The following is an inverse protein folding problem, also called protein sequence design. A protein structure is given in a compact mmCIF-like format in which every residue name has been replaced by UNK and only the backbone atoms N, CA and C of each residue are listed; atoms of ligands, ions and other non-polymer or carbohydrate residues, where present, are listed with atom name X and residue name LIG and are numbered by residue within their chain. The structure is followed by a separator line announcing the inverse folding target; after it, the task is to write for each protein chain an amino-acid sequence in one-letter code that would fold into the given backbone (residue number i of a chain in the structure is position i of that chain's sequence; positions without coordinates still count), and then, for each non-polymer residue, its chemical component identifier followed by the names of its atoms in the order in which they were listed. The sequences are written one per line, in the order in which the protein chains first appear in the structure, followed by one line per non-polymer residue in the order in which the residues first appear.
data_IF_754441438245
#
_entry.id   IF_754441438245
#
_cell.length_a   1.000
_cell.length_b   1.000
_cell.length_c   1.000
_cell.angle_alpha   90.00
_cell.angle_beta   90.00
_cell.angle_gamma   90.00
#
_symmetry.space_group_name_H-M   'P 1'
#
loop_
_entity.id
_entity.type
_entity.pdbx_description
1 polymer ?
#
# COMPACT_ATOMS: atom_id res chain seq x y z
N UNK A 1 -20.27 -8.88 -10.20
CA UNK A 1 -20.43 -7.85 -9.20
C UNK A 1 -18.82 -7.41 -9.24
N UNK A 2 -18.91 -5.75 -9.65
CA UNK A 2 -17.47 -5.35 -9.00
C UNK A 2 -17.85 -4.05 -8.18
N UNK A 3 -16.80 -3.92 -7.08
CA UNK A 3 -17.51 -3.56 -5.59
C UNK A 3 -17.55 -2.50 -5.75
N UNK A 4 -17.05 -1.53 -6.75
CA UNK A 4 -17.15 -0.32 -7.03
C UNK A 4 -18.98 0.23 -7.53
N UNK A 5 -19.53 -0.07 -8.19
CA UNK A 5 -20.51 -0.54 -8.97
C UNK A 5 -22.21 -1.01 -8.14
N UNK A 6 -21.81 -1.09 -6.66
CA UNK A 6 -23.24 -2.06 -6.33
C UNK A 6 -24.02 -1.33 -6.05
N UNK A 7 -24.22 0.16 -6.48
CA UNK A 7 -25.63 0.91 -6.70
C UNK A 7 -26.37 1.20 -8.26
N UNK A 8 -25.52 0.14 -8.82
CA UNK A 8 -25.94 0.36 -10.93
C UNK A 8 -26.85 -1.47 -10.65
N UNK A 9 -28.13 -0.81 -11.29
CA UNK A 9 -28.73 -2.20 -11.41
C UNK A 9 -28.08 -2.93 -12.48
N UNK A 10 -28.42 -4.21 -12.38
CA UNK A 10 -27.47 -5.69 -12.95
C UNK A 10 -27.37 -5.14 -14.96
N UNK A 11 -29.34 -4.69 -15.27
CA UNK A 11 -28.82 -4.15 -16.51
C UNK A 11 -28.25 -3.63 -16.77
N UNK A 12 -28.02 -2.22 -15.87
CA UNK A 12 -26.57 -1.43 -16.55
C UNK A 12 -25.58 -1.68 -16.78
N UNK A 13 -25.05 -2.62 -15.35
CA UNK A 13 -23.98 -3.40 -15.12
C UNK A 13 -23.31 -3.88 -16.30
N UNK A 14 -24.46 -5.15 -16.85
CA UNK A 14 -24.31 -5.77 -18.17
C UNK A 14 -23.92 -4.92 -19.52
N UNK A 15 -24.69 -4.05 -19.37
CA UNK A 15 -24.94 -3.14 -20.48
C UNK A 15 -23.81 -2.06 -20.64
N UNK A 16 -23.37 -1.33 -19.90
CA UNK A 16 -22.13 -0.02 -19.89
C UNK A 16 -20.80 -0.40 -19.14
N UNK A 17 -21.11 -0.98 -17.92
CA UNK A 17 -20.29 -1.06 -16.91
C UNK A 17 -18.71 -2.50 -17.45
N UNK A 18 -19.09 -3.07 -17.95
CA UNK A 18 -18.77 -4.74 -18.54
C UNK A 18 -17.92 -3.96 -19.57
N UNK A 19 -18.39 -3.36 -20.21
CA UNK A 19 -17.58 -2.93 -21.55
C UNK A 19 -17.37 -1.24 -21.49
N UNK A 20 -17.07 -0.81 -20.49
CA UNK A 20 -16.70 0.53 -20.20
C UNK A 20 -15.16 1.46 -20.83
N UNK A 21 -14.64 0.52 -20.41
CA UNK A 21 -12.98 0.88 -21.33
C UNK A 21 -13.55 0.84 -23.19
N UNK A 22 -14.20 -0.21 -23.61
CA UNK A 22 -14.33 -0.44 -25.38
C UNK A 22 -14.99 1.42 -25.52
N UNK A 23 -16.15 0.91 -24.49
CA UNK A 23 -16.99 1.98 -25.00
C UNK A 23 -16.17 3.57 -25.22
N UNK A 24 -15.56 3.98 -23.85
CA UNK A 24 -14.67 4.80 -24.78
C UNK A 24 -13.67 5.17 -25.01
N UNK A 25 -12.81 3.80 -25.39
CA UNK A 25 -11.84 3.75 -26.73
C UNK A 25 -12.46 3.80 -28.13
N UNK A 26 -13.63 3.33 -28.56
CA UNK A 26 -14.58 3.72 -29.58
C UNK A 26 -14.87 5.05 -29.59
N UNK A 27 -15.00 6.08 -28.40
CA UNK A 27 -15.87 7.28 -28.40
C UNK A 27 -14.76 8.20 -28.79
N UNK A 28 -13.66 7.93 -28.28
CA UNK A 28 -12.63 8.51 -28.27
C UNK A 28 -11.72 8.17 -29.69
N UNK A 29 -11.64 6.80 -30.53
CA UNK A 29 -11.19 6.21 -31.70
C UNK A 29 -9.87 6.29 -30.80
N UNK A 30 -9.19 6.26 -29.59
CA UNK A 30 -7.58 6.00 -29.36
C UNK A 30 -8.12 4.54 -28.61
N UNK A 31 -6.69 3.31 -28.86
CA UNK A 31 -6.18 2.37 -28.09
C UNK A 31 -6.08 3.09 -26.49
N UNK A 32 -6.81 1.96 -25.87
CA UNK A 32 -6.59 1.77 -24.05
C UNK A 32 -6.25 0.95 -23.56
N UNK A 33 -5.54 1.11 -22.43
CA UNK A 33 -4.73 0.23 -21.94
C UNK A 33 -5.30 0.16 -20.15
N UNK A 34 -5.47 -0.55 -19.81
CA UNK A 34 -6.21 -0.41 -18.07
C UNK A 34 -4.63 -0.90 -17.27
N UNK A 35 -4.42 -0.58 -16.41
CA UNK A 35 -3.33 -0.47 -15.37
C UNK A 35 -3.84 -0.20 -14.09
N UNK A 36 -3.37 -0.79 -12.88
CA UNK A 36 -3.38 -0.97 -11.67
C UNK A 36 -2.31 0.45 -11.37
N UNK A 37 -3.16 1.43 -10.22
CA UNK A 37 -2.77 2.20 -9.67
C UNK A 37 -0.99 2.25 -9.47
N UNK A 38 -0.91 1.26 -8.53
CA UNK A 38 -0.16 0.89 -7.66
C UNK A 38 1.14 0.56 -8.65
N UNK A 39 0.82 0.21 -9.69
CA UNK A 39 1.55 -0.75 -10.59
C UNK A 39 2.52 0.56 -11.37
N UNK A 40 1.50 1.50 -11.36
CA UNK A 40 2.18 2.91 -12.26
C UNK A 40 2.89 3.52 -11.19
N UNK A 41 2.23 3.40 -10.13
CA UNK A 41 3.15 4.08 -8.74
C UNK A 41 4.61 3.52 -8.68
N UNK A 42 4.61 2.10 -8.59
CA UNK A 42 6.17 0.77 -8.89
C UNK A 42 6.51 1.23 -9.76
N UNK A 43 6.23 1.07 -11.02
CA UNK A 43 6.90 1.78 -12.36
C UNK A 43 7.72 3.58 -12.56
N UNK A 44 7.35 4.29 -11.88
CA UNK A 44 7.58 5.93 -11.62
C UNK A 44 8.50 5.54 -10.36
N UNK A 45 8.32 4.58 -9.68
CA UNK A 45 9.43 4.64 -8.45
C UNK A 45 10.60 3.70 -9.41
N UNK A 46 10.32 3.08 -9.71
CA UNK A 46 11.66 2.25 -10.99
C UNK A 46 12.41 3.25 -11.48
N UNK A 47 12.01 4.00 -12.43
CA UNK A 47 11.95 5.06 -13.65
C UNK A 47 12.91 5.81 -12.26
N UNK A 48 12.55 6.48 -11.54
CA UNK A 48 12.92 7.47 -10.36
C UNK A 48 14.10 7.40 -9.82
N UNK A 49 14.42 5.79 -9.23
CA UNK A 49 15.66 5.73 -8.79
C UNK A 49 16.61 4.85 -9.42
N UNK A 50 16.02 4.80 -11.10
CA UNK A 50 16.47 4.33 -12.23
C UNK A 50 17.36 2.49 -12.28
N UNK A 51 16.15 1.94 -11.41
CA UNK A 51 16.51 0.62 -10.73
C UNK A 51 14.97 -0.10 -11.04
N UNK A 52 15.46 -1.81 -11.68
CA UNK A 52 14.78 -2.79 -10.83
C UNK A 52 14.09 -3.41 -9.72
N UNK A 53 13.10 -4.64 -10.12
CA UNK A 53 12.47 -4.78 -8.21
C UNK A 53 12.07 -4.12 -7.47
N UNK A 54 10.86 -3.20 -8.24
CA UNK A 54 10.48 -1.96 -7.39
C UNK A 54 9.11 -2.72 -6.62
N UNK A 55 8.53 -3.04 -5.34
CA UNK A 55 7.43 -2.68 -4.83
C UNK A 55 6.78 -1.97 -4.06
N UNK A 56 5.91 -0.97 -4.24
CA UNK A 56 5.80 -0.14 -3.68
C UNK A 56 4.29 -0.63 -2.88
N UNK A 57 3.93 0.02 -1.59
CA UNK A 57 2.96 -0.55 -0.73
C UNK A 57 2.46 1.07 -0.49
N UNK A 58 1.23 1.45 -0.90
CA UNK A 58 0.78 2.38 -0.28
C UNK A 58 -0.04 2.33 1.02
N UNK A 59 0.30 3.07 1.88
CA UNK A 59 -0.45 2.63 3.59
C UNK A 59 -1.33 3.94 3.57
N UNK A 60 -2.79 4.13 3.22
CA UNK A 60 -3.43 5.00 3.39
C UNK A 60 -4.77 4.79 4.16
N UNK A 61 -6.19 5.29 3.46
CA UNK A 61 -7.48 4.56 3.87
C UNK A 61 -7.41 3.10 3.69
N UNK A 62 -6.99 2.93 2.57
CA UNK A 62 -6.27 1.61 2.54
C UNK A 62 -4.88 1.36 2.71
N UNK A 63 -4.60 -0.11 2.22
CA UNK A 63 -3.80 -0.64 1.44
C UNK A 63 -3.93 -1.08 0.06
N UNK A 64 -2.92 0.02 -0.80
CA UNK A 64 -2.16 -0.76 -2.24
C UNK A 64 -1.08 -1.14 -2.37
N UNK A 65 -0.58 -1.89 -3.49
CA UNK A 65 0.43 -2.07 -3.99
C UNK A 65 0.11 -2.51 -5.21
N UNK A 66 1.64 -2.28 -5.90
CA UNK A 66 2.20 -2.41 -7.49
C UNK A 66 3.60 -2.86 -7.45
N UNK A 67 3.80 -3.77 -8.66
CA UNK A 67 5.31 -3.94 -8.76
C UNK A 67 5.96 -3.62 -10.19
N UNK A 68 7.42 -3.30 -10.42
CA UNK A 68 7.99 -3.10 -11.40
C UNK A 68 9.17 -4.54 -11.33
N UNK A 69 9.18 -5.14 -12.42
CA UNK A 69 10.42 -6.23 -12.37
C UNK A 69 11.46 -5.91 -12.65
N UNK A 70 12.30 -6.75 -12.32
CA UNK A 70 13.79 -6.62 -12.84
C UNK A 70 14.55 -5.45 -14.37
N UNK A 71 13.48 -5.88 -14.87
CA UNK A 71 13.69 -4.81 -16.10
C UNK A 71 12.95 -3.58 -16.25
N UNK A 72 12.70 -3.38 -15.11
CA UNK A 72 11.43 -1.80 -14.66
C UNK A 72 10.11 -1.86 -15.02
N UNK A 73 9.42 -2.93 -15.87
CA UNK A 73 8.41 -2.81 -16.21
C UNK A 73 7.26 -4.01 -15.28
N UNK A 74 5.75 -3.16 -15.40
CA UNK A 74 4.53 -3.67 -15.13
C UNK A 74 4.68 -4.83 -15.52
N UNK A 75 4.29 -5.95 -14.75
CA UNK A 75 3.97 -7.09 -15.00
C UNK A 75 2.52 -7.68 -15.34
N UNK A 76 2.22 -8.80 -15.71
CA UNK A 76 0.87 -9.02 -16.56
C UNK A 76 -0.13 -9.53 -15.70
N UNK A 77 0.30 -9.83 -14.13
CA UNK A 77 -0.58 -9.76 -12.82
C UNK A 77 -0.94 -8.84 -12.31
N UNK A 78 -1.66 -8.71 -11.54
CA UNK A 78 -2.31 -7.84 -10.06
C UNK A 78 -1.59 -8.00 -8.90
N UNK A 79 -0.74 -7.01 -8.42
CA UNK A 79 -0.13 -7.04 -7.11
C UNK A 79 -1.53 -6.45 -6.11
N UNK A 80 -2.57 -7.10 -5.72
CA UNK A 80 -3.47 -6.59 -4.71
C UNK A 80 -2.81 -7.47 -3.47
N UNK A 81 -2.22 -6.96 -2.69
CA UNK A 81 -1.37 -7.11 -1.59
C UNK A 81 -2.24 -6.64 0.08
N UNK A 82 -3.09 -5.98 -0.65
CA UNK A 82 -4.40 -5.59 0.66
C UNK A 82 -5.39 -6.91 1.05
N UNK A 83 -5.59 -7.38 0.25
CA UNK A 83 -5.98 -8.61 0.70
C UNK A 83 -5.10 -10.00 0.88
N UNK A 84 -3.80 -9.54 1.09
CA UNK A 84 -3.07 -10.82 1.08
C UNK A 84 -3.22 -11.07 2.62
N UNK A 85 -3.16 -12.41 2.93
CA UNK A 85 -2.68 -12.89 4.67
C UNK A 85 -1.53 -12.36 5.30
N UNK A 86 -1.39 -11.66 6.02
CA UNK A 86 0.45 -11.28 6.43
C UNK A 86 0.08 -11.45 8.22
N UNK A 87 -1.01 -12.02 8.75
CA UNK A 87 -0.98 -12.11 10.13
C UNK A 87 -1.92 -13.66 10.14
N UNK A 88 -1.22 -14.90 10.51
CA UNK A 88 -1.23 -16.12 10.29
C UNK A 88 -2.12 -16.61 12.13
N UNK A 89 -2.40 -15.25 12.93
CA UNK A 89 -2.64 -15.87 14.14
C UNK A 89 -4.49 -16.25 14.07
N UNK A 90 -4.73 -17.22 15.10
CA UNK A 90 -5.94 -17.88 15.01
C UNK A 90 -7.27 -16.54 15.22
N UNK A 91 -6.43 -15.10 15.85
CA UNK A 91 -7.43 -14.30 16.84
C UNK A 91 -7.19 -12.68 15.65
N UNK A 92 -6.66 -13.31 14.71
CA UNK A 92 -5.83 -11.95 13.34
C UNK A 92 -7.34 -11.32 12.95
N UNK A 93 -7.29 -10.38 12.59
CA UNK A 93 -8.11 -9.32 12.95
C UNK A 93 -8.84 -9.70 11.02
N UNK A 94 -10.15 -9.48 10.99
CA UNK A 94 -11.24 -10.06 10.08
C UNK A 94 -11.56 -8.96 9.35
N UNK A 95 -10.92 -8.98 8.10
CA UNK A 95 -11.43 -7.66 6.81
C UNK A 95 -13.17 -7.50 6.70
N UNK A 96 -13.26 -6.47 7.02
CA UNK A 96 -14.63 -6.45 6.86
C UNK A 96 -15.61 -6.12 5.82
N UNK A 97 -14.75 -6.25 4.94
CA UNK A 97 -14.83 -6.61 3.08
C UNK A 97 -14.94 -7.96 2.23
N UNK A 98 -14.22 -8.56 2.85
CA UNK A 98 -13.99 -9.97 1.85
C UNK A 98 -14.08 -11.04 3.41
N UNK A 99 -14.34 -10.83 4.55
CA UNK A 99 -14.47 -12.23 5.67
C UNK A 99 -13.29 -12.68 5.97
N UNK A 100 -12.27 -12.39 5.18
CA UNK A 100 -10.79 -12.86 5.27
C UNK A 100 -10.01 -12.81 6.78
N UNK A 101 -9.46 -13.04 7.24
CA UNK A 101 -8.44 -12.46 8.59
C UNK A 101 -7.25 -12.81 7.98
N UNK A 102 -6.33 -12.00 8.77
CA UNK A 102 -5.01 -11.63 8.42
C UNK A 102 -5.01 -10.29 7.26
N UNK A 103 -5.52 -9.80 6.59
CA UNK A 103 -5.28 -9.15 5.28
C UNK A 103 -4.12 -7.82 5.33
N UNK A 104 -3.45 -7.95 4.80
CA UNK A 104 -2.60 -6.32 5.07
C UNK A 104 -3.53 -5.40 4.64
N UNK A 105 -4.88 -5.18 4.42
CA UNK A 105 -5.36 -4.00 4.62
C UNK A 105 -5.48 -3.76 5.75
N UNK A 106 -6.05 -4.71 6.70
CA UNK A 106 -5.92 -4.78 8.48
C UNK A 106 -4.45 -4.17 9.26
N UNK A 107 -3.70 -3.85 8.69
CA UNK A 107 -2.08 -3.69 9.31
C UNK A 107 -1.61 -2.84 8.41
N UNK A 108 -1.75 -2.30 7.08
CA UNK A 108 -1.23 -1.15 6.72
C UNK A 108 -1.97 -0.11 6.15
N UNK A 109 -2.91 0.19 7.20
CA UNK A 109 -4.05 1.35 6.43
C UNK A 109 -4.39 2.15 7.89
N UNK A 110 -5.21 3.13 7.66
CA UNK A 110 -5.96 3.92 8.84
C UNK A 110 -6.50 2.41 9.85
N UNK A 111 -7.08 1.90 9.36
CA UNK A 111 -7.56 0.25 10.34
C UNK A 111 -6.95 0.04 11.05
N UNK A 112 -5.46 -0.30 10.75
CA UNK A 112 -4.56 -0.50 11.29
C UNK A 112 -4.02 0.43 12.92
N UNK A 113 -3.85 1.54 12.21
CA UNK A 113 -3.99 2.46 13.33
C UNK A 113 -5.15 2.85 14.37
N UNK A 114 -6.36 2.93 13.72
CA UNK A 114 -7.19 2.88 14.62
C UNK A 114 -7.16 1.63 15.52
N UNK A 115 -7.25 -0.07 15.03
CA UNK A 115 -7.21 -0.60 16.31
C UNK A 115 -6.10 -0.86 17.41
N UNK A 116 -5.05 0.04 16.80
CA UNK A 116 -3.90 0.32 17.65
C UNK A 116 -3.78 1.00 19.09
N UNK A 117 -4.89 2.01 18.83
CA UNK A 117 -4.99 3.39 19.62
C UNK A 117 -5.04 3.14 21.17
N UNK A 118 -6.15 1.91 21.06
CA UNK A 118 -6.75 1.19 22.67
C UNK A 118 -6.18 0.15 23.47
N UNK A 119 -5.22 -0.27 22.62
CA UNK A 119 -3.92 -1.31 23.42
C UNK A 119 -2.77 -0.56 23.43
N UNK A 120 -2.58 0.43 22.73
CA UNK A 120 -1.71 1.24 22.97
C UNK A 120 -1.80 2.36 24.15
N UNK A 121 -3.01 2.64 24.59
CA UNK A 121 -3.60 3.16 26.23
C UNK A 121 -3.63 4.64 25.60
N UNK A 122 -3.54 4.74 24.36
CA UNK A 122 -3.84 6.10 23.73
C UNK A 122 -5.27 6.80 23.78
N UNK A 123 -5.62 8.07 24.46
CA UNK A 123 -6.83 8.66 24.74
C UNK A 123 -7.45 9.27 23.38
N UNK A 124 -8.05 8.72 22.49
CA UNK A 124 -9.18 9.18 21.52
C UNK A 124 -10.34 8.67 21.34
N UNK A 125 -11.45 9.76 21.15
CA UNK A 125 -13.14 9.52 21.12
C UNK A 125 -13.28 8.44 20.07
N UNK A 126 -13.38 6.74 20.79
CA UNK A 126 -13.79 5.63 19.67
C UNK A 126 -14.97 6.39 18.62
N UNK A 127 -15.27 7.19 18.89
CA UNK A 127 -16.89 7.83 17.72
C UNK A 127 -16.12 8.40 16.66
N UNK A 128 -14.79 8.99 16.97
CA UNK A 128 -14.07 9.53 15.44
C UNK A 128 -14.24 8.58 14.25
N UNK A 129 -13.98 9.20 13.32
CA UNK A 129 -13.13 8.23 11.82
C UNK A 129 -12.14 7.81 12.30
N UNK A 130 -11.62 6.77 10.82
CA UNK A 130 -10.52 6.05 11.59
C UNK A 130 -9.49 7.22 10.26
N UNK A 131 -9.98 8.23 9.42
CA UNK A 131 -9.41 9.41 9.19
C UNK A 131 -8.71 10.48 10.20
N UNK A 132 -9.51 10.96 11.13
CA UNK A 132 -9.68 12.02 11.99
C UNK A 132 -8.74 11.42 13.74
N UNK A 133 -9.03 10.04 13.67
CA UNK A 133 -7.98 9.22 14.27
C UNK A 133 -6.63 9.26 14.27
N UNK A 134 -6.41 9.24 13.07
CA UNK A 134 -5.06 9.10 12.23
C UNK A 134 -4.71 10.32 12.58
N UNK A 135 -5.00 11.68 12.44
CA UNK A 135 -4.34 12.95 12.64
C UNK A 135 -4.30 12.84 14.35
N UNK A 136 -5.15 12.42 15.29
CA UNK A 136 -4.57 12.80 16.59
C UNK A 136 -3.61 12.28 16.64
N UNK A 137 -3.48 10.80 16.24
CA UNK A 137 -2.37 10.15 16.69
C UNK A 137 -0.93 10.25 15.97
N UNK A 138 -0.97 11.38 14.71
CA UNK A 138 0.48 11.97 13.70
C UNK A 138 0.55 13.27 15.16
N UNK A 139 -0.67 14.00 15.92
CA UNK A 139 -0.29 14.81 16.60
C UNK A 139 0.37 14.55 17.77
N UNK A 140 -0.18 13.47 18.31
CA UNK A 140 0.65 12.62 19.67
C UNK A 140 2.00 12.80 19.28
N UNK A 141 1.98 11.72 18.14
CA UNK A 141 3.71 11.58 17.61
C UNK A 141 4.61 12.72 17.65
N UNK A 142 3.86 13.70 17.01
CA UNK A 142 4.75 15.13 16.68
C UNK A 142 4.96 15.58 18.32
N UNK A 143 4.33 15.67 18.86
CA UNK A 143 4.65 15.52 20.24
C UNK A 143 5.71 14.30 21.19
N UNK A 144 5.94 13.41 20.84
CA UNK A 144 6.81 12.87 21.19
C UNK A 144 6.11 11.47 22.20
N UNK A 145 4.67 11.69 22.14
CA UNK A 145 3.93 10.82 23.08
C UNK A 145 4.28 9.38 22.70
N UNK A 146 5.00 8.39 24.03
CA UNK A 146 5.40 6.52 23.69
C UNK A 146 4.21 6.17 23.08
N UNK A 147 3.05 6.10 23.69
CA UNK A 147 1.71 5.44 23.14
C UNK A 147 1.10 5.59 21.76
N UNK A 148 1.76 6.54 21.00
CA UNK A 148 1.87 7.01 19.70
C UNK A 148 2.91 6.57 18.82
N UNK A 149 4.26 6.39 19.68
CA UNK A 149 5.17 5.82 19.35
C UNK A 149 5.50 4.38 18.98
N UNK A 150 4.39 3.72 20.07
CA UNK A 150 3.84 2.13 20.23
C UNK A 150 3.06 1.53 18.34
N UNK A 151 2.05 2.65 18.71
CA UNK A 151 1.61 2.52 17.39
C UNK A 151 2.51 2.02 16.52
N UNK A 152 3.28 3.14 16.09
CA UNK A 152 4.13 3.30 14.76
C UNK A 152 4.93 1.96 14.84
N UNK A 153 5.67 1.83 16.06
CA UNK A 153 6.49 0.23 16.21
C UNK A 153 5.76 -0.47 15.82
N UNK A 154 4.77 -0.92 16.11
CA UNK A 154 3.87 -2.40 15.88
C UNK A 154 3.59 -2.22 14.38
N UNK A 155 3.00 -1.19 13.79
CA UNK A 155 3.17 -1.51 12.15
C UNK A 155 4.39 -1.71 11.68
N UNK A 156 5.39 -0.95 11.80
CA UNK A 156 6.95 -1.39 11.63
C UNK A 156 7.07 -2.81 11.44
N UNK A 157 7.25 -3.13 12.96
CA UNK A 157 7.03 -4.93 13.22
C UNK A 157 6.08 -5.57 12.46
N UNK A 158 4.85 -5.74 12.02
CA UNK A 158 4.20 -5.66 11.00
C UNK A 158 4.86 -5.79 9.72
N UNK A 159 5.13 -5.10 9.41
CA UNK A 159 5.75 -4.17 8.11
C UNK A 159 7.09 -5.31 7.61
N UNK A 160 7.97 -5.31 8.66
CA UNK A 160 8.98 -5.92 8.66
C UNK A 160 9.06 -7.50 8.39
N UNK A 161 7.89 -8.31 9.69
CA UNK A 161 7.23 -10.09 9.03
C UNK A 161 6.75 -9.99 7.59
N UNK A 162 5.92 -8.88 7.14
CA UNK A 162 5.85 -9.11 5.94
C UNK A 162 6.28 -8.96 4.16
N UNK A 163 7.56 -8.42 4.52
CA UNK A 163 8.40 -8.26 3.79
C UNK A 163 8.78 -9.68 3.32
N UNK A 164 9.46 -10.36 3.84
CA UNK A 164 10.11 -11.60 3.57
C UNK A 164 9.10 -12.89 3.10
N UNK A 165 7.56 -12.47 3.59
CA UNK A 165 6.17 -13.41 3.01
C UNK A 165 6.03 -13.12 1.37
N UNK A 166 6.21 -11.36 1.46
CA UNK A 166 6.06 -10.75 -0.35
C UNK A 166 7.20 -11.23 -0.78
N UNK A 167 8.56 -11.39 -0.27
CA UNK A 167 9.59 -11.88 -0.92
C UNK A 167 9.94 -13.07 -1.25
N UNK A 168 8.68 -14.09 -1.15
CA UNK A 168 8.54 -15.41 -1.91
C UNK A 168 8.20 -15.24 -2.71
N UNK A 169 7.38 -14.22 -3.66
CA UNK A 169 6.44 -14.11 -4.98
C UNK A 169 7.13 -12.78 -5.33
N UNK A 170 8.32 -12.08 -4.90
CA UNK A 170 8.51 -10.87 -5.70
C UNK A 170 10.15 -10.70 -5.53
N UNK A 171 10.76 -10.27 -6.66
CA UNK A 171 12.03 -10.27 -6.43
C UNK A 171 12.35 -8.68 -5.97
N UNK A 172 12.44 -8.43 -4.29
CA UNK A 172 12.24 -6.89 -4.37
C UNK A 172 13.78 -6.63 -3.73
N UNK A 173 14.34 -5.12 -4.37
CA UNK A 173 15.18 -4.78 -4.28
C UNK A 173 15.19 -3.25 -3.59
N UNK A 174 13.83 -2.78 -3.63
CA UNK A 174 13.70 -1.49 -3.77
C UNK A 174 12.17 -1.28 -2.81
N UNK A 175 11.47 -1.15 -1.68
CA UNK A 175 10.38 -1.15 -1.02
C UNK A 175 10.24 0.12 -0.97
N UNK A 176 9.25 1.07 -1.78
CA UNK A 176 8.27 2.16 -1.91
C UNK A 176 7.35 2.35 -1.12
N UNK A 177 7.22 2.72 0.35
CA UNK A 177 6.70 3.03 1.02
C UNK A 177 5.59 4.45 1.14
N UNK A 178 4.53 4.91 0.61
CA UNK A 178 3.92 5.91 0.88
C UNK A 178 2.46 5.66 1.44
N UNK A 179 2.03 7.27 1.13
CA UNK A 179 0.67 7.19 1.93
C UNK A 179 0.41 7.97 3.17
N UNK A 180 -0.63 8.25 3.69
CA UNK A 180 -0.78 8.86 4.80
C UNK A 180 -0.41 8.68 6.54
N UNK A 181 -0.50 6.82 6.65
CA UNK A 181 0.27 6.78 7.79
C UNK A 181 1.20 6.82 8.22
N UNK A 182 2.12 7.13 6.69
CA UNK A 182 3.69 7.22 7.16
C UNK A 182 3.99 8.58 7.04
N UNK A 183 3.05 9.71 7.06
CA UNK A 183 3.29 11.21 7.46
C UNK A 183 3.54 11.01 8.97
N UNK A 184 4.91 12.18 8.89
CA UNK A 184 5.83 12.88 9.71
C UNK A 184 6.66 11.82 10.74
N UNK A 185 6.75 12.11 11.87
CA UNK A 185 7.96 11.20 12.28
C UNK A 185 7.68 9.58 12.59
N UNK A 186 6.16 9.38 12.51
CA UNK A 186 5.79 8.11 13.02
C UNK A 186 5.98 7.23 11.46
N UNK A 187 6.11 7.80 10.28
CA UNK A 187 6.46 7.04 9.18
C UNK A 187 8.05 6.47 9.40
N UNK A 188 9.09 7.10 10.20
CA UNK A 188 10.40 6.86 10.08
C UNK A 188 10.14 5.67 11.24
N UNK A 189 9.61 5.84 12.35
CA UNK A 189 9.37 4.61 13.59
C UNK A 189 9.14 3.53 12.51
N UNK A 190 8.08 3.77 11.85
CA UNK A 190 7.81 2.34 10.44
C UNK A 190 8.63 1.89 10.41
N UNK A 191 9.65 2.46 9.20
CA UNK A 191 10.71 2.16 8.42
C UNK A 191 12.03 1.75 9.74
N UNK A 192 12.23 2.54 10.41
CA UNK A 192 13.19 2.27 10.95
C UNK A 192 13.01 0.72 11.80
N UNK A 193 11.96 0.42 12.58
CA UNK A 193 11.31 -0.90 12.72
C UNK A 193 11.16 -2.03 12.56
N UNK A 194 10.75 -1.63 11.11
CA UNK A 194 10.80 -2.67 9.56
C UNK A 194 12.56 -3.10 9.92
N UNK A 195 13.39 -1.88 9.78
CA UNK A 195 14.47 -2.67 8.95
C UNK A 195 15.29 -3.36 10.21
N UNK A 196 15.05 -3.08 11.56
CA UNK A 196 15.49 -3.60 12.54
C UNK A 196 14.86 -4.90 12.61
N UNK A 197 13.54 -5.71 12.39
CA UNK A 197 13.08 -7.07 12.41
C UNK A 197 14.03 -7.29 10.80
N UNK A 198 14.21 -7.15 9.71
CA UNK A 198 14.87 -7.50 8.53
C UNK A 198 16.19 -7.77 9.14
N UNK A 199 17.03 -6.62 9.46
CA UNK A 199 17.84 -7.18 10.12
C UNK A 199 18.53 -8.13 10.90
N UNK A 200 17.66 -8.12 12.11
CA UNK A 200 17.62 -8.98 12.90
C UNK A 200 17.47 -10.73 13.10
N UNK A 201 16.29 -10.66 12.24
CA UNK A 201 15.21 -11.86 11.98
C UNK A 201 15.99 -12.60 10.59
N UNK A 202 15.82 -11.50 9.12
CA UNK A 202 15.85 -11.87 8.40
C UNK A 202 17.34 -11.09 7.64
N UNK A 203 18.34 -11.82 8.18
CA UNK A 203 19.46 -10.40 7.50
C UNK A 203 19.95 -10.90 6.31
N UNK A 204 19.61 -11.85 5.65
CA UNK A 204 20.14 -11.70 3.98
C UNK A 204 19.56 -10.88 3.09
N UNK A 205 17.71 -11.10 3.19
CA UNK A 205 17.16 -9.54 3.01
C UNK A 205 17.10 -8.29 3.66
N UNK A 206 17.44 -8.01 4.81
CA UNK A 206 17.99 -7.07 5.01
C UNK A 206 18.90 -6.46 4.62
N UNK A 207 19.58 -7.05 3.62
CA UNK A 207 20.96 -6.71 2.84
C UNK A 207 21.02 -5.92 1.95
N UNK A 208 19.69 -6.84 0.93
CA UNK A 208 19.59 -6.12 -0.34
C UNK A 208 18.20 -5.39 -0.60
N UNK A 209 17.42 -5.79 0.64
CA UNK A 209 15.76 -5.01 0.38
C UNK A 209 16.40 -3.79 1.13
N UNK A 210 16.03 -2.48 0.42
CA UNK A 210 16.01 -0.99 0.92
C UNK A 210 14.60 -0.68 0.97
N UNK A 211 14.15 0.07 2.19
CA UNK A 211 12.77 0.51 2.41
C UNK A 211 13.18 1.86 2.17
N UNK A 212 12.19 2.91 1.68
CA UNK A 212 12.25 4.63 1.45
C UNK A 212 10.86 5.08 0.95
N UNK A 213 10.86 6.07 1.17
CA UNK A 213 9.66 6.71 0.76
C UNK A 213 9.93 7.34 -0.56
N UNK A 214 8.76 7.53 -1.21
CA UNK A 214 8.90 8.81 -2.51
C UNK A 214 9.26 10.23 -2.24
N UNK A 215 10.66 10.44 -3.05
CA UNK A 215 10.87 12.04 -3.23
C UNK A 215 9.53 12.71 -3.92
N UNK A 216 9.93 14.36 -3.33
CA UNK A 216 8.97 14.98 -4.03
C UNK A 216 8.73 15.31 -5.47
N UNK A 217 9.69 14.60 -6.35
CA UNK A 217 9.67 14.58 -7.92
C UNK A 217 8.73 13.75 -8.05
N UNK A 218 8.82 12.46 -7.27
CA UNK A 218 8.22 11.59 -7.92
C UNK A 218 6.68 11.77 -7.29
N UNK A 219 6.13 11.76 -5.93
CA UNK A 219 5.14 12.07 -5.62
C UNK A 219 4.17 13.10 -6.91
N UNK A 220 5.15 14.17 -7.51
CA UNK A 220 3.81 15.09 -8.41
C UNK A 220 3.65 14.50 -9.62
N UNK A 221 4.83 14.27 -10.31
CA UNK A 221 4.81 13.83 -11.69
C UNK A 221 4.80 12.47 -11.64
N UNK A 222 4.34 11.34 -10.83
CA UNK A 222 4.92 9.49 -11.12
C UNK A 222 3.88 9.19 -12.04
N UNK A 223 2.60 9.28 -11.74
CA UNK A 223 1.52 9.12 -12.81
C UNK A 223 1.89 9.57 -14.57
N UNK A 224 2.13 10.71 -14.75
CA UNK A 224 2.87 11.44 -16.04
C UNK A 224 3.78 10.15 -16.79
N UNK A 225 4.43 10.62 -15.59
CA UNK A 225 5.92 9.95 -16.49
C UNK A 225 6.06 8.35 -16.80
N UNK A 226 4.98 7.58 -15.55
CA UNK A 226 4.64 6.33 -16.06
C UNK A 226 4.06 6.25 -17.04
N UNK A 227 2.57 6.74 -18.09
CA UNK A 227 2.00 6.79 -18.96
C UNK A 227 2.71 7.54 -19.96
N UNK A 228 3.90 8.00 -19.96
CA UNK A 228 4.87 8.69 -20.65
C UNK A 228 5.60 7.48 -21.59
N UNK A 229 5.84 6.64 -20.34
CA UNK A 229 6.74 5.30 -20.92
C UNK A 229 6.36 4.25 -20.84
N UNK A 230 5.28 3.81 -21.51
CA UNK A 230 4.16 2.87 -22.31
C UNK A 230 4.71 3.20 -23.69
N UNK A 231 5.06 1.67 -24.19
CA UNK A 231 5.15 1.39 -25.33
C UNK A 231 3.85 2.33 -26.46
N UNK A 232 4.18 2.82 -27.69
CA UNK A 232 3.55 3.18 -28.72
C UNK A 232 2.96 1.79 -28.91
N UNK A 233 1.55 1.97 -29.47
CA UNK A 233 0.74 1.07 -29.75
C UNK A 233 0.74 0.59 -31.38
#
# INVERSE_FOLDING_TARGET
AASLFRGVPNELFSEHVENIFFEVAEEWNVPIRVVNDGDVTALAGAISLNAGCVLGLAMGTSAAAGYADINSRITPWISELAFVPIDFSENAARDEWSGDFGCAVNYFSQQAVSRLIEPAGLEIDPSLGKPEKLVLVQEAMETGDEKAAAIYRTIGTYLGYAIPQFARFYDIRHMLLLGRVLTGKGGEVIISKAEEVLRDEFPELGKTISLSTPDEKMKRHGQAIAAASLPEI
#
